data_IF_488100236381
#
_entry.id   IF_488100236381
#
_cell.length_a   1.000
_cell.length_b   1.000
_cell.length_c   1.000
_cell.angle_alpha   90.00
_cell.angle_beta   90.00
_cell.angle_gamma   90.00
#
_symmetry.space_group_name_H-M   'P 1'
#
loop_
_entity.id
_entity.type
_entity.pdbx_description
1 polymer ?
#
# COMPACT_ATOMS: atom_id res chain seq x y z
N UNK A 1 5.39 -9.58 31.85
CA UNK A 1 6.35 -10.14 31.64
C UNK A 1 6.44 -10.89 33.30
N UNK A 2 6.14 -10.48 34.36
CA UNK A 2 6.43 -10.28 35.69
C UNK A 2 5.53 -11.62 36.22
N UNK A 3 4.34 -11.65 35.71
CA UNK A 3 3.25 -12.56 35.85
C UNK A 3 3.19 -14.46 35.55
N UNK A 4 3.83 -14.19 33.93
CA UNK A 4 3.94 -15.29 33.24
C UNK A 4 4.72 -16.13 34.07
N UNK A 5 5.83 -15.66 35.15
CA UNK A 5 7.52 -16.44 35.51
C UNK A 5 6.62 -16.93 36.90
N UNK A 6 5.99 -15.95 37.66
CA UNK A 6 4.74 -16.83 39.12
C UNK A 6 4.06 -17.60 38.85
N UNK A 7 3.40 -17.73 37.82
CA UNK A 7 2.52 -19.13 36.91
C UNK A 7 3.05 -20.01 36.57
N UNK A 8 4.20 -20.07 35.83
CA UNK A 8 4.91 -21.19 35.43
C UNK A 8 6.12 -21.59 37.18
N UNK A 9 6.38 -20.88 37.99
CA UNK A 9 6.94 -21.45 39.37
C UNK A 9 5.67 -21.83 40.15
N UNK A 10 4.29 -21.51 40.19
CA UNK A 10 3.59 -22.01 40.49
C UNK A 10 3.30 -23.45 39.91
N UNK A 11 3.01 -23.21 38.57
CA UNK A 11 3.12 -24.54 38.00
C UNK A 11 3.62 -25.90 38.37
N UNK A 12 4.89 -25.62 37.96
CA UNK A 12 6.15 -26.43 38.22
C UNK A 12 6.26 -27.23 39.71
N UNK A 13 6.02 -25.98 41.04
CA UNK A 13 5.60 -26.67 42.06
C UNK A 13 4.87 -27.60 42.52
N UNK A 14 3.24 -26.73 41.86
CA UNK A 14 2.52 -27.73 42.20
C UNK A 14 2.45 -28.97 41.54
N UNK A 15 2.93 -29.27 40.58
CA UNK A 15 2.65 -30.63 39.71
C UNK A 15 4.27 -31.29 40.13
N UNK A 16 4.85 -30.90 41.07
CA UNK A 16 6.22 -31.81 41.63
C UNK A 16 5.56 -31.95 43.01
N UNK A 17 4.54 -31.56 43.35
CA UNK A 17 4.04 -32.11 44.58
C UNK A 17 3.05 -33.17 44.70
N UNK A 18 2.16 -32.79 43.48
CA UNK A 18 0.89 -33.36 43.13
C UNK A 18 1.51 -35.17 42.48
N UNK A 19 2.89 -34.84 42.04
CA UNK A 19 3.22 -36.23 41.62
C UNK A 19 3.88 -37.21 42.21
N UNK A 20 4.87 -36.90 43.22
CA UNK A 20 4.79 -37.10 44.97
C UNK A 20 3.71 -37.77 45.68
N UNK A 21 2.49 -36.78 46.14
CA UNK A 21 1.53 -38.01 46.26
C UNK A 21 0.95 -38.97 45.31
N UNK A 22 0.78 -39.09 44.10
CA UNK A 22 0.00 -39.93 43.46
C UNK A 22 1.03 -41.08 43.39
N UNK A 23 2.45 -41.20 43.46
CA UNK A 23 3.59 -42.17 44.23
C UNK A 23 3.26 -42.56 44.97
N UNK A 24 3.24 -42.21 46.24
CA UNK A 24 2.92 -42.44 47.41
C UNK A 24 1.37 -43.56 47.62
N UNK A 25 0.95 -42.94 47.15
CA UNK A 25 -0.47 -43.68 46.80
C UNK A 25 -0.26 -44.97 46.16
N UNK A 26 -0.09 -45.24 44.79
CA UNK A 26 0.40 -46.55 44.22
C UNK A 26 0.97 -47.09 44.42
N UNK A 27 1.99 -46.75 46.09
CA UNK A 27 3.15 -48.47 46.16
C UNK A 27 3.68 -48.78 45.47
N UNK A 28 4.57 -47.45 44.73
CA UNK A 28 5.88 -47.57 43.95
C UNK A 28 6.78 -47.65 44.84
N UNK A 29 7.46 -49.22 44.59
CA UNK A 29 8.78 -49.26 44.66
C UNK A 29 10.13 -48.37 44.36
N UNK A 30 10.85 -48.50 45.10
CA UNK A 30 12.11 -47.08 44.39
C UNK A 30 12.58 -47.38 43.09
N UNK A 31 12.60 -49.02 42.63
CA UNK A 31 13.00 -49.08 41.20
C UNK A 31 12.14 -48.71 40.15
N UNK A 32 10.80 -48.65 40.54
CA UNK A 32 9.78 -48.42 39.45
C UNK A 32 9.54 -46.47 39.22
N UNK A 33 9.52 -46.18 40.47
CA UNK A 33 9.36 -44.98 40.58
C UNK A 33 10.09 -44.13 39.24
N UNK A 34 11.10 -43.90 38.96
CA UNK A 34 11.99 -42.96 38.27
C UNK A 34 11.46 -43.07 36.82
N UNK A 35 11.15 -44.55 35.92
CA UNK A 35 10.21 -44.35 34.74
C UNK A 35 8.92 -44.02 34.68
N UNK A 36 8.06 -44.67 35.88
CA UNK A 36 6.82 -43.82 35.66
C UNK A 36 6.66 -42.23 35.29
N UNK A 37 7.51 -41.64 36.51
CA UNK A 37 7.68 -39.81 36.73
C UNK A 37 8.32 -39.77 35.27
N UNK A 38 8.98 -40.31 34.74
CA UNK A 38 10.12 -40.02 33.04
C UNK A 38 8.78 -40.33 32.08
N UNK A 39 8.22 -41.10 31.63
CA UNK A 39 6.75 -41.37 31.01
C UNK A 39 5.74 -40.27 30.99
N UNK A 40 5.71 -39.46 32.33
CA UNK A 40 4.57 -38.50 32.17
C UNK A 40 5.60 -37.11 32.00
N UNK A 41 6.54 -37.06 32.39
CA UNK A 41 7.44 -35.88 32.42
C UNK A 41 7.85 -36.08 30.63
N UNK A 42 7.75 -36.82 29.80
CA UNK A 42 8.18 -36.69 28.49
C UNK A 42 6.63 -36.17 27.48
N UNK A 43 5.63 -36.98 27.94
CA UNK A 43 4.02 -36.47 27.66
C UNK A 43 3.31 -35.14 27.83
N UNK A 44 3.83 -33.99 28.87
CA UNK A 44 3.75 -33.19 29.58
C UNK A 44 4.69 -32.32 28.95
N UNK A 45 6.32 -32.68 28.34
CA UNK A 45 6.97 -31.85 27.36
C UNK A 45 6.22 -31.95 26.18
N UNK A 46 5.69 -32.89 25.66
CA UNK A 46 5.20 -33.10 24.38
C UNK A 46 3.67 -31.78 24.67
N UNK A 47 3.01 -32.23 24.88
CA UNK A 47 2.11 -31.25 24.83
C UNK A 47 2.41 -29.63 25.47
N UNK A 48 3.63 -29.52 26.34
CA UNK A 48 3.87 -27.76 26.21
C UNK A 48 4.77 -27.42 24.36
N UNK A 49 5.43 -28.36 24.51
CA UNK A 49 6.09 -28.29 23.23
C UNK A 49 5.29 -27.88 22.01
N UNK A 50 4.42 -28.64 21.77
CA UNK A 50 2.71 -28.00 21.00
C UNK A 50 2.30 -27.35 21.26
N UNK A 51 1.94 -26.92 22.44
CA UNK A 51 1.35 -25.27 22.74
C UNK A 51 2.12 -24.08 22.18
N UNK A 52 3.52 -24.19 22.39
CA UNK A 52 4.54 -23.63 21.89
C UNK A 52 4.50 -23.16 21.03
N UNK A 53 4.70 -24.14 20.32
CA UNK A 53 4.70 -24.12 18.53
C UNK A 53 3.43 -23.54 17.68
N UNK A 54 2.29 -23.74 18.50
CA UNK A 54 0.99 -23.37 17.97
C UNK A 54 0.86 -22.06 18.03
N UNK A 55 1.29 -21.24 19.20
CA UNK A 55 1.48 -20.03 19.78
C UNK A 55 2.68 -19.46 18.64
N UNK A 56 3.84 -19.58 18.70
CA UNK A 56 4.51 -19.10 17.74
C UNK A 56 3.90 -19.19 16.35
N UNK A 57 3.51 -20.56 15.91
CA UNK A 57 2.89 -20.22 14.50
C UNK A 57 1.63 -19.39 14.27
N UNK A 58 0.88 -19.06 15.14
CA UNK A 58 0.01 -17.64 15.10
C UNK A 58 0.61 -16.78 15.24
N UNK A 59 2.04 -16.60 16.03
CA UNK A 59 2.64 -14.95 15.80
C UNK A 59 3.28 -15.05 14.94
N UNK A 60 3.89 -15.59 14.40
CA UNK A 60 4.27 -15.81 12.80
C UNK A 60 3.63 -15.69 11.51
N UNK A 61 2.48 -16.15 11.45
CA UNK A 61 1.19 -15.71 11.02
C UNK A 61 0.85 -14.31 10.38
N UNK A 62 0.84 -13.77 11.63
CA UNK A 62 0.56 -12.10 12.23
C UNK A 62 1.42 -11.36 11.39
N UNK A 63 2.64 -11.79 12.01
CA UNK A 63 3.94 -11.03 11.19
C UNK A 63 4.06 -11.19 9.85
N UNK A 64 3.79 -11.81 9.27
CA UNK A 64 3.79 -12.08 7.70
C UNK A 64 2.71 -11.23 7.14
N UNK A 65 1.40 -11.38 7.92
CA UNK A 65 0.40 -10.00 7.44
C UNK A 65 0.60 -8.84 7.50
N UNK A 66 1.37 -8.50 8.67
CA UNK A 66 1.56 -7.12 9.07
C UNK A 66 2.68 -6.65 7.88
N UNK A 67 3.45 -7.64 7.93
CA UNK A 67 4.84 -7.27 7.06
C UNK A 67 3.91 -6.94 5.59
N UNK A 68 3.21 -8.20 4.86
CA UNK A 68 2.20 -7.55 3.64
C UNK A 68 1.38 -6.96 3.50
N UNK A 69 0.86 -6.06 4.97
CA UNK A 69 0.29 -4.59 5.16
C UNK A 69 1.10 -3.49 4.71
N UNK A 70 2.10 -3.76 5.26
CA UNK A 70 3.18 -2.56 5.29
C UNK A 70 4.01 -2.63 4.14
N UNK A 71 4.07 -3.22 3.28
CA UNK A 71 4.29 -2.88 1.50
C UNK A 71 3.60 -2.58 0.88
N UNK A 72 2.60 -3.05 1.17
CA UNK A 72 1.08 -2.77 0.18
C UNK A 72 1.24 -1.01 0.60
N UNK A 73 0.92 -0.54 1.87
CA UNK A 73 0.78 0.61 2.29
C UNK A 73 2.17 1.29 1.87
N UNK A 74 3.49 0.63 1.76
CA UNK A 74 4.55 1.99 0.97
C UNK A 74 4.37 1.78 -0.40
N UNK A 75 3.90 0.71 -1.01
CA UNK A 75 3.89 1.19 -2.87
C UNK A 75 2.60 1.80 -3.28
N UNK A 76 1.62 2.25 -2.27
CA UNK A 76 0.13 2.94 -2.50
C UNK A 76 1.03 4.56 -2.13
N UNK A 77 1.44 4.56 -1.27
CA UNK A 77 2.22 5.78 -1.44
C UNK A 77 3.35 6.29 -2.06
N UNK A 78 3.86 5.11 -2.27
CA UNK A 78 4.52 6.06 -3.66
C UNK A 78 4.20 6.40 -4.75
N UNK A 79 3.23 5.27 -5.38
CA UNK A 79 2.14 5.13 -5.78
C UNK A 79 1.28 6.88 -6.05
N UNK A 80 1.14 7.09 -5.21
CA UNK A 80 0.25 8.60 -4.51
C UNK A 80 1.49 9.77 -5.08
N UNK A 81 2.62 9.62 -4.50
CA UNK A 81 3.89 10.92 -4.26
C UNK A 81 4.08 10.84 -6.33
N UNK A 82 3.84 9.60 -7.41
CA UNK A 82 4.07 9.86 -8.65
C UNK A 82 2.59 10.64 -8.96
N UNK A 83 1.53 10.22 -8.44
CA UNK A 83 0.10 10.95 -9.26
C UNK A 83 0.19 12.74 -8.95
N UNK A 84 0.80 12.82 -7.44
CA UNK A 84 1.51 14.24 -6.75
C UNK A 84 2.37 14.99 -8.03
N UNK A 85 3.26 14.66 -8.11
CA UNK A 85 4.03 15.24 -9.40
C UNK A 85 3.74 15.27 -10.42
N UNK A 86 3.09 14.03 -11.19
CA UNK A 86 2.28 14.24 -12.34
C UNK A 86 1.42 15.05 -12.56
N UNK A 87 0.45 15.57 -11.30
CA UNK A 87 -0.76 16.37 -11.31
C UNK A 87 -0.03 17.69 -11.45
N UNK A 88 1.02 18.30 -10.83
CA UNK A 88 1.93 19.48 -10.95
C UNK A 88 2.67 19.82 -12.02
N UNK A 89 2.81 18.72 -12.84
CA UNK A 89 3.89 18.87 -13.89
C UNK A 89 2.28 19.59 -14.84
N UNK A 90 1.21 18.22 -15.15
CA UNK A 90 0.52 19.05 -15.94
C UNK A 90 -0.17 20.70 -15.41
N UNK A 91 -0.45 20.92 -14.19
CA UNK A 91 -0.67 22.16 -14.11
C UNK A 91 0.03 23.20 -14.07
N UNK A 92 1.05 22.71 -14.30
CA UNK A 92 2.34 23.86 -14.05
C UNK A 92 2.56 24.13 -16.00
N UNK A 93 2.91 22.79 -16.49
CA UNK A 93 2.34 22.99 -18.01
C UNK A 93 1.42 23.92 -18.54
N UNK A 94 -0.36 23.63 -17.84
CA UNK A 94 -0.97 24.30 -19.00
C UNK A 94 -1.43 25.91 -18.24
N UNK A 95 -0.49 25.89 -17.18
CA UNK A 95 -0.38 27.47 -16.64
C UNK A 95 0.57 28.51 -17.91
N UNK A 96 1.77 27.21 -18.13
CA UNK A 96 2.57 27.94 -18.92
C UNK A 96 1.89 28.33 -20.24
N UNK A 97 1.08 27.65 -21.03
CA UNK A 97 0.13 27.58 -21.93
C UNK A 97 -0.83 28.98 -21.55
N UNK A 98 -2.00 28.99 -20.53
CA UNK A 98 -2.42 29.89 -20.17
C UNK A 98 -1.44 31.02 -20.18
N UNK A 99 -0.40 31.35 -20.09
CA UNK A 99 0.08 32.75 -19.55
C UNK A 99 0.93 32.63 -21.45
N UNK A 100 1.18 32.36 -22.26
CA UNK A 100 1.82 31.93 -23.19
C UNK A 100 0.42 32.77 -24.53
N UNK A 101 -1.02 32.18 -24.23
CA UNK A 101 -1.78 33.25 -24.94
C UNK A 101 -1.88 34.42 -24.29
N UNK A 102 -1.83 35.33 -23.62
CA UNK A 102 -1.53 36.33 -23.25
C UNK A 102 -0.97 37.14 -24.21
N UNK A 103 0.36 36.24 -25.12
CA UNK A 103 1.61 37.10 -25.47
C UNK A 103 0.88 37.49 -26.94
N UNK A 104 0.02 36.84 -27.14
CA UNK A 104 -0.66 36.78 -28.91
C UNK A 104 0.20 36.08 -29.83
N UNK A 105 1.39 35.63 -29.79
CA UNK A 105 2.43 35.23 -30.71
C UNK A 105 1.95 33.66 -30.95
N UNK A 106 1.40 33.57 -31.77
CA UNK A 106 1.30 32.33 -31.95
C UNK A 106 2.87 31.52 -32.35
N UNK A 107 3.68 31.75 -32.79
CA UNK A 107 4.39 30.83 -32.81
C UNK A 107 5.44 30.13 -31.32
N UNK A 108 5.15 31.57 -30.41
CA UNK A 108 5.45 31.21 -28.93
C UNK A 108 4.59 30.62 -28.40
N UNK A 109 3.07 30.61 -28.45
CA UNK A 109 2.04 29.40 -28.56
C UNK A 109 2.48 27.80 -28.43
N UNK A 110 2.36 27.81 -29.72
CA UNK A 110 3.47 26.29 -30.41
C UNK A 110 4.12 26.04 -29.83
N UNK A 111 5.28 26.81 -29.70
CA UNK A 111 6.71 26.15 -28.92
C UNK A 111 6.55 25.69 -27.48
N UNK A 112 5.82 26.12 -26.85
CA UNK A 112 5.01 26.44 -25.30
C UNK A 112 4.10 25.16 -25.37
N UNK A 113 3.05 24.41 -26.56
CA UNK A 113 2.58 23.05 -26.31
C UNK A 113 2.87 22.04 -26.62
N UNK A 114 4.05 22.29 -27.85
CA UNK A 114 5.30 21.64 -27.80
C UNK A 114 6.36 21.30 -26.85
N UNK A 115 6.58 21.49 -25.75
CA UNK A 115 7.64 21.36 -24.74
C UNK A 115 6.20 20.86 -23.58
N UNK A 116 4.83 21.52 -23.50
CA UNK A 116 3.88 20.94 -22.17
C UNK A 116 3.58 19.24 -22.84
N UNK A 117 3.84 18.78 -23.79
CA UNK A 117 3.24 17.92 -25.04
C UNK A 117 4.26 16.73 -24.39
N UNK A 118 5.67 16.92 -24.35
CA UNK A 118 6.61 16.24 -23.53
C UNK A 118 6.73 15.74 -22.31
N UNK A 119 6.02 17.02 -21.39
CA UNK A 119 6.09 16.30 -20.06
C UNK A 119 4.80 15.82 -19.99
N UNK A 120 3.73 16.28 -20.75
CA UNK A 120 2.45 15.61 -20.33
C UNK A 120 3.05 13.97 -20.39
N UNK A 121 3.84 13.90 -21.68
CA UNK A 121 3.94 12.36 -22.30
C UNK A 121 5.08 11.45 -21.05
N UNK A 122 6.16 12.17 -20.42
CA UNK A 122 6.47 11.92 -19.16
C UNK A 122 5.38 11.32 -17.98
N UNK A 123 4.78 12.49 -18.11
CA UNK A 123 3.89 12.05 -16.83
C UNK A 123 2.97 10.70 -16.81
N UNK A 124 2.85 10.70 -18.04
CA UNK A 124 1.65 9.73 -18.45
C UNK A 124 2.51 8.38 -18.13
N UNK A 125 3.32 8.09 -18.83
CA UNK A 125 4.41 7.34 -18.87
C UNK A 125 4.78 6.57 -17.60
N UNK A 126 5.03 7.49 -16.50
CA UNK A 126 5.04 7.55 -14.92
C UNK A 126 4.14 6.89 -14.12
N UNK A 127 2.85 7.36 -14.82
CA UNK A 127 1.56 6.95 -14.46
C UNK A 127 1.33 5.67 -14.81
N UNK A 128 1.51 5.21 -15.89
CA UNK A 128 1.56 3.79 -16.58
C UNK A 128 2.51 2.91 -15.93
N UNK A 129 3.53 3.42 -15.51
CA UNK A 129 4.10 2.24 -15.07
C UNK A 129 4.31 1.81 -13.10
N UNK A 130 2.80 2.23 -12.82
CA UNK A 130 2.46 2.12 -11.73
C UNK A 130 1.21 0.75 -11.94
N UNK A 131 2.08 -0.50 -11.04
CA UNK A 131 1.48 -1.74 -11.73
C UNK A 131 0.06 -2.12 -11.06
N UNK A 132 -0.94 -1.63 -11.50
CA UNK A 132 -2.43 -1.41 -11.31
C UNK A 132 -2.80 -2.24 -10.49
N UNK A 133 -2.98 -4.00 -10.90
CA UNK A 133 -2.81 -5.04 -10.09
C UNK A 133 -2.54 -5.17 -8.15
N UNK A 134 -1.03 -4.57 -7.94
CA UNK A 134 -0.60 -4.17 -6.75
C UNK A 134 -1.03 -3.27 -6.38
N UNK A 135 -2.58 -2.29 -6.37
CA UNK A 135 -2.81 -1.46 -6.01
C UNK A 135 -3.53 -1.95 -4.83
N UNK A 136 -4.39 -3.14 -4.64
CA UNK A 136 -5.05 -3.38 -3.60
C UNK A 136 -6.64 -3.19 -3.13
N UNK A 137 -7.02 -1.65 -4.05
CA UNK A 137 -7.58 -1.57 -3.96
C UNK A 137 -8.65 -0.59 -5.17
N UNK A 138 -10.22 -1.31 -5.79
CA UNK A 138 -10.62 -0.55 -6.49
C UNK A 138 -10.73 0.89 -6.98
N UNK A 139 -10.94 1.62 -6.07
CA UNK A 139 -10.48 3.21 -6.30
C UNK A 139 -9.31 3.97 -6.54
N UNK A 140 -8.06 3.03 -5.68
CA UNK A 140 -6.90 3.45 -6.32
C UNK A 140 -6.84 3.22 -7.93
N UNK A 141 -7.32 1.63 -8.59
CA UNK A 141 -7.14 1.66 -9.52
C UNK A 141 -7.83 2.49 -10.66
N UNK A 142 -9.06 2.71 -10.28
CA UNK A 142 -9.78 3.57 -10.62
C UNK A 142 -9.66 5.26 -10.92
N UNK A 143 -9.01 5.62 -9.52
CA UNK A 143 -8.48 6.98 -10.05
C UNK A 143 -6.96 6.88 -10.91
N UNK A 144 -5.59 5.88 -11.14
CA UNK A 144 -5.20 6.25 -11.83
C UNK A 144 -5.64 5.87 -13.26
N UNK A 145 -6.72 5.12 -13.67
CA UNK A 145 -7.56 4.60 -15.14
C UNK A 145 -7.59 6.36 -15.46
N UNK A 146 -8.23 6.68 -14.54
CA UNK A 146 -9.30 7.98 -14.71
C UNK A 146 -8.08 9.14 -15.19
N UNK A 147 -7.10 9.15 -14.61
CA UNK A 147 -6.15 10.02 -14.84
C UNK A 147 -5.19 9.96 -15.92
N UNK A 148 -4.66 8.55 -16.28
CA UNK A 148 -4.53 8.10 -17.36
C UNK A 148 -5.17 8.42 -18.69
N UNK A 149 -6.43 8.33 -18.40
CA UNK A 149 -7.72 8.51 -19.60
C UNK A 149 -7.49 10.23 -19.98
N UNK A 150 -6.94 11.08 -18.76
CA UNK A 150 -7.19 12.66 -18.85
C UNK A 150 -5.91 13.15 -19.66
N UNK A 151 -4.79 12.34 -18.98
CA UNK A 151 -3.48 12.32 -19.69
C UNK A 151 -3.55 12.26 -21.73
N UNK A 152 -3.99 11.12 -21.41
CA UNK A 152 -4.28 10.82 -22.96
C UNK A 152 -5.15 11.74 -23.79
N UNK A 153 -6.06 12.50 -22.96
CA UNK A 153 -6.62 13.22 -23.42
C UNK A 153 -5.81 14.16 -23.91
N UNK A 154 -5.60 14.75 -23.46
CA UNK A 154 -4.75 16.55 -23.31
C UNK A 154 -2.97 16.26 -24.39
N UNK A 155 -2.72 14.76 -24.27
CA UNK A 155 -2.08 14.53 -25.39
C UNK A 155 -2.55 14.36 -26.99
N UNK A 156 -3.67 13.79 -26.62
CA UNK A 156 -4.13 13.95 -28.07
C UNK A 156 -4.79 15.65 -28.75
N UNK A 157 -4.96 16.00 -27.00
CA UNK A 157 -6.01 17.53 -27.64
C UNK A 157 -4.15 18.79 -28.21
N UNK A 158 -3.48 18.14 -27.42
CA UNK A 158 -1.83 18.95 -28.19
C UNK A 158 -1.56 18.30 -29.70
N UNK A 159 -1.37 17.28 -30.26
CA UNK A 159 -1.42 16.60 -31.11
C UNK A 159 -2.57 17.42 -32.12
N UNK A 160 -3.45 17.36 -31.76
CA UNK A 160 -4.82 17.80 -32.63
C UNK A 160 -4.36 19.17 -33.44
N UNK A 161 -3.84 20.22 -31.81
CA UNK A 161 -3.94 21.64 -31.87
C UNK A 161 -2.27 22.00 -32.53
N UNK A 162 -1.36 21.19 -32.68
CA UNK A 162 -0.40 21.58 -33.13
C UNK A 162 -0.10 20.83 -34.75
N UNK A 163 -1.04 19.89 -35.22
CA UNK A 163 -1.09 19.79 -36.72
C UNK A 163 -2.38 20.27 -37.25
N UNK A 164 -3.21 21.34 -36.68
CA UNK A 164 -4.04 22.29 -37.63
C UNK A 164 -2.77 23.50 -38.08
N UNK A 165 -3.44 24.59 -38.95
CA UNK A 165 -2.72 25.25 -39.05
C UNK A 165 -3.09 26.50 -38.34
N UNK A 166 -3.99 26.87 -38.33
CA UNK A 166 -4.40 27.90 -37.09
C UNK A 166 -5.02 27.12 -36.09
N UNK A 167 -4.50 27.44 -35.01
CA UNK A 167 -4.88 27.47 -33.61
C UNK A 167 -6.27 27.74 -33.44
N UNK A 168 -6.88 26.73 -32.42
CA UNK A 168 -7.85 27.50 -31.72
C UNK A 168 -8.31 28.53 -30.86
N UNK A 169 -9.23 29.16 -30.74
CA UNK A 169 -9.77 30.42 -30.18
C UNK A 169 -8.89 30.13 -28.72
N UNK A 170 -8.72 31.13 -28.33
CA UNK A 170 -7.96 31.04 -26.79
C UNK A 170 -8.54 30.83 -25.68
N UNK A 171 -9.87 31.33 -25.94
CA UNK A 171 -11.03 30.87 -24.83
C UNK A 171 -11.35 29.53 -24.69
N UNK A 172 -11.26 29.16 -26.11
CA UNK A 172 -11.66 27.08 -26.26
C UNK A 172 -10.01 26.52 -25.26
N UNK A 173 -8.67 26.76 -26.04
CA UNK A 173 -7.75 26.24 -25.21
C UNK A 173 -7.90 26.43 -23.77
N UNK A 174 -7.88 27.93 -23.17
CA UNK A 174 -8.17 27.65 -21.97
C UNK A 174 -9.14 27.30 -21.30
N UNK A 175 -10.40 26.81 -21.91
CA UNK A 175 -11.32 25.99 -21.46
C UNK A 175 -11.27 24.82 -21.29
N UNK A 176 -10.34 23.96 -22.31
CA UNK A 176 -9.85 22.80 -22.33
C UNK A 176 -8.77 22.78 -21.19
N UNK A 177 -8.12 23.01 -20.95
CA UNK A 177 -6.64 23.24 -19.81
C UNK A 177 -7.60 23.16 -18.72
N UNK A 178 -8.07 24.06 -18.30
CA UNK A 178 -9.10 24.51 -17.16
C UNK A 178 -9.92 22.56 -16.72
N UNK A 179 -10.56 22.60 -17.30
CA UNK A 179 -11.35 21.10 -17.45
C UNK A 179 -10.71 20.50 -16.95
N UNK A 180 -9.50 20.30 -17.86
CA UNK A 180 -8.75 18.68 -17.73
C UNK A 180 -8.04 19.29 -16.46
N UNK A 181 -7.62 20.01 -15.97
CA UNK A 181 -6.75 20.24 -14.48
C UNK A 181 -8.02 19.64 -13.74
N UNK A 182 -9.29 20.91 -13.57
CA UNK A 182 -10.32 19.71 -12.66
C UNK A 182 -10.61 18.32 -12.68
N UNK A 183 -10.33 17.46 -13.73
CA UNK A 183 -10.20 16.56 -14.16
C UNK A 183 -8.90 15.36 -13.57
N UNK A 184 -7.88 15.92 -13.20
CA UNK A 184 -7.26 15.39 -13.29
C UNK A 184 -7.37 15.28 -11.12
N UNK A 185 -7.16 16.56 -10.74
CA UNK A 185 -7.76 16.75 -9.36
C UNK A 185 -8.28 15.67 -8.73
N UNK A 186 -9.76 15.81 -9.70
CA UNK A 186 -10.64 14.10 -9.37
C UNK A 186 -10.19 12.91 -9.43
N UNK A 187 -9.52 12.73 -10.23
CA UNK A 187 -9.13 11.33 -10.63
C UNK A 187 -7.83 10.97 -9.40
N UNK A 188 -7.00 12.11 -8.75
CA UNK A 188 -5.59 11.91 -7.80
C UNK A 188 -6.99 11.86 -6.49
N UNK A 189 -8.06 12.72 -6.54
CA UNK A 189 -8.42 12.77 -5.16
C UNK A 189 -9.26 11.42 -4.76
N UNK A 190 -9.97 10.65 -5.86
CA UNK A 190 -10.62 9.21 -6.00
C UNK A 190 -9.18 8.43 -5.73
N UNK A 191 -8.00 8.39 -6.08
CA UNK A 191 -6.98 7.27 -5.59
C UNK A 191 -6.47 7.72 -4.15
N UNK A 192 -6.13 9.16 -3.74
CA UNK A 192 -6.10 9.14 -2.34
C UNK A 192 -7.35 8.79 -1.43
N UNK A 193 -8.67 8.96 -1.29
CA UNK A 193 -9.22 8.19 -1.17
C UNK A 193 -9.31 6.72 -1.01
N UNK A 194 -9.11 5.99 -1.95
CA UNK A 194 -8.24 4.76 -1.61
C UNK A 194 -7.47 4.35 -1.02
N UNK A 195 -6.11 5.03 -0.94
CA UNK A 195 -5.14 5.17 0.37
C UNK A 195 -5.64 5.19 1.78
N UNK A 196 -6.63 5.81 1.89
CA UNK A 196 -6.97 6.31 3.02
C UNK A 196 -7.99 5.24 3.64
N UNK A 197 -8.78 4.63 2.51
CA UNK A 197 -9.49 3.35 2.94
C UNK A 197 -8.66 2.07 3.35
N UNK A 198 -7.78 1.75 2.80
CA UNK A 198 -6.66 1.13 2.75
C UNK A 198 -5.96 1.59 4.25
N UNK A 199 -5.73 2.60 5.05
CA UNK A 199 -4.69 2.80 6.25
C UNK A 199 -5.57 2.35 7.41
N UNK A 200 -7.13 2.49 6.68
CA UNK A 200 -8.06 2.26 8.05
C UNK A 200 -8.76 0.95 8.36
N UNK A 201 -8.39 -0.33 6.94
CA UNK A 201 -8.35 -1.50 7.11
C UNK A 201 -7.03 -1.64 8.15
#
# INVERSE_FOLDING_TARGET
MKKTYVLLAIALIGGSVAIAIIGNKMGLTKDSWPGWVQAIGSIAALGVAIFVMSRQNRHAAQLVADADKRALLRRTQAAAAILDSTENKVRTSCQFIVASLADGNTQFIRDTISTAKFVVLDAQGAARAIPAHELGSYKMVSGLNKLIDVLTAIDKGFENWLAQTQLPHASEINSFLTQTIAQCEKAKTIFIQGVDTLKAE
#
